data_IF_732066990123
#
_entry.id   IF_732066990123
#
_cell.length_a   1.000
_cell.length_b   1.000
_cell.length_c   1.000
_cell.angle_alpha   90.00
_cell.angle_beta   90.00
_cell.angle_gamma   90.00
#
_symmetry.space_group_name_H-M   'P 1'
#
loop_
_entity.id
_entity.type
_entity.pdbx_description
1 polymer ?
#
# COMPACT_ATOMS: atom_id res chain seq x y z
N UNK A 1 28.54 -10.48 15.55
CA UNK A 1 26.79 -10.86 15.51
C UNK A 1 25.95 -10.58 16.41
N UNK A 2 24.98 -9.71 16.32
CA UNK A 2 23.65 -9.64 17.50
C UNK A 2 22.83 -10.65 17.37
N UNK A 3 22.73 -11.43 18.68
CA UNK A 3 21.46 -12.51 18.66
C UNK A 3 20.70 -11.85 18.84
N UNK A 4 19.60 -11.77 18.59
CA UNK A 4 18.53 -11.85 18.60
C UNK A 4 17.60 -12.26 19.70
N UNK A 5 17.60 -13.63 19.82
CA UNK A 5 17.19 -14.86 20.54
C UNK A 5 15.60 -15.25 19.14
N UNK A 6 15.52 -14.31 18.06
CA UNK A 6 14.29 -15.26 16.93
C UNK A 6 13.97 -13.86 16.45
N UNK A 7 13.14 -14.13 15.11
CA UNK A 7 12.70 -13.66 14.03
C UNK A 7 11.91 -12.39 14.92
N UNK A 8 10.76 -13.25 15.70
CA UNK A 8 10.34 -12.03 16.51
C UNK A 8 11.10 -11.51 17.93
N UNK A 9 11.74 -11.55 18.35
CA UNK A 9 12.73 -10.84 18.93
C UNK A 9 13.16 -9.96 18.25
N UNK A 10 14.00 -10.04 17.07
CA UNK A 10 14.26 -9.01 15.82
C UNK A 10 13.56 -7.92 15.58
N UNK A 11 12.29 -8.40 15.34
CA UNK A 11 10.99 -7.56 14.85
C UNK A 11 10.74 -6.80 16.24
N UNK A 12 10.48 -7.23 17.29
CA UNK A 12 10.11 -6.45 18.46
C UNK A 12 10.97 -5.72 18.86
N UNK A 13 12.39 -5.85 18.85
CA UNK A 13 13.51 -4.69 18.84
C UNK A 13 13.74 -3.55 18.07
N UNK A 14 13.47 -4.16 16.73
CA UNK A 14 12.88 -2.61 15.43
C UNK A 14 11.87 -1.69 15.76
N UNK A 15 10.45 -2.33 16.14
CA UNK A 15 9.30 -1.67 16.86
C UNK A 15 9.83 -0.91 18.02
N UNK A 16 10.92 -1.73 19.29
CA UNK A 16 10.29 -0.37 20.32
C UNK A 16 11.91 0.52 20.06
N UNK A 17 12.93 0.16 19.26
CA UNK A 17 13.76 1.03 18.93
C UNK A 17 13.20 2.33 18.04
N UNK A 18 12.14 2.63 17.62
CA UNK A 18 11.23 3.36 16.54
C UNK A 18 9.83 3.90 18.05
N UNK A 19 9.39 2.63 18.28
CA UNK A 19 8.57 3.50 19.41
C UNK A 19 9.16 4.42 20.61
N UNK A 20 10.24 4.34 20.72
CA UNK A 20 11.19 5.02 22.15
C UNK A 20 11.95 5.93 21.77
N UNK A 21 12.16 6.12 20.42
CA UNK A 21 12.76 6.93 19.71
C UNK A 21 12.16 8.71 20.35
N UNK A 22 12.70 9.21 20.63
CA UNK A 22 12.21 10.78 21.50
C UNK A 22 13.67 11.80 20.99
N UNK A 23 14.53 11.50 20.41
CA UNK A 23 14.98 12.38 19.87
C UNK A 23 14.79 13.36 18.80
N UNK A 24 14.75 14.44 18.34
CA UNK A 24 14.16 14.85 17.35
C UNK A 24 14.83 15.48 16.35
N UNK A 25 16.18 15.00 16.48
CA UNK A 25 16.82 14.90 15.37
C UNK A 25 16.84 13.55 14.42
N UNK A 26 16.80 12.62 15.28
CA UNK A 26 16.72 11.56 14.93
C UNK A 26 15.13 11.38 13.92
N UNK A 27 14.15 11.32 14.96
CA UNK A 27 12.78 11.64 14.18
C UNK A 27 12.57 12.27 13.19
N UNK A 28 13.53 13.99 12.63
CA UNK A 28 13.16 14.36 11.14
C UNK A 28 14.23 13.86 10.34
N UNK A 29 15.30 12.69 10.48
CA UNK A 29 15.89 12.00 9.58
C UNK A 29 15.41 11.07 8.80
N UNK A 30 14.80 11.19 7.44
CA UNK A 30 14.46 10.56 6.29
C UNK A 30 15.67 9.16 6.71
N UNK A 31 14.16 8.33 6.80
CA UNK A 31 14.82 6.64 6.55
C UNK A 31 14.76 6.15 5.66
N UNK A 32 13.80 6.62 4.50
CA UNK A 32 13.26 5.90 3.41
C UNK A 32 13.45 6.77 2.63
N UNK A 33 13.90 7.05 1.27
CA UNK A 33 13.97 7.41 -0.22
C UNK A 33 13.87 6.53 -1.35
N UNK A 34 12.41 6.88 -1.83
CA UNK A 34 12.40 5.56 -2.74
C UNK A 34 12.03 6.45 -3.95
N UNK A 35 12.50 6.59 -5.04
CA UNK A 35 11.97 7.80 -5.74
C UNK A 35 11.25 7.33 -7.03
N UNK A 36 11.20 5.66 -7.11
CA UNK A 36 10.52 5.43 -8.78
C UNK A 36 8.88 4.64 -8.25
N UNK A 37 8.49 4.22 -8.95
CA UNK A 37 7.92 5.22 -9.75
C UNK A 37 7.56 6.93 -9.80
N UNK A 38 7.19 7.38 -8.39
CA UNK A 38 6.90 8.59 -8.15
C UNK A 38 8.26 8.92 -6.41
N UNK A 39 8.64 9.87 -6.59
CA UNK A 39 9.18 9.95 -5.07
C UNK A 39 8.49 9.85 -4.19
N UNK A 40 9.43 9.00 -3.30
CA UNK A 40 8.24 8.78 -1.51
C UNK A 40 9.83 9.11 -1.20
N UNK A 41 9.65 10.07 0.22
CA UNK A 41 10.16 9.84 1.26
C UNK A 41 9.73 9.72 2.42
N UNK A 42 10.25 9.17 3.63
CA UNK A 42 9.43 9.07 4.62
C UNK A 42 10.53 9.21 5.62
N UNK A 43 10.25 10.19 6.82
CA UNK A 43 11.18 10.54 7.83
C UNK A 43 10.45 9.16 9.14
N UNK A 44 12.04 9.23 10.31
CA UNK A 44 11.66 8.13 11.49
C UNK A 44 10.35 8.87 11.60
N UNK A 45 9.65 9.90 12.28
CA UNK A 45 8.76 10.25 12.74
C UNK A 45 7.50 9.77 11.99
N UNK A 46 7.68 9.90 10.48
CA UNK A 46 6.15 9.70 10.00
C UNK A 46 6.36 7.75 10.50
N UNK A 47 7.57 7.49 10.19
CA UNK A 47 6.99 5.87 10.47
C UNK A 47 6.65 5.57 11.90
N UNK A 48 7.48 6.11 12.72
CA UNK A 48 6.73 6.01 14.01
C UNK A 48 5.20 6.50 14.73
N UNK A 49 5.01 7.88 14.09
CA UNK A 49 3.51 7.97 14.68
C UNK A 49 2.64 6.77 13.08
N UNK A 50 3.07 6.41 12.63
CA UNK A 50 2.07 5.12 11.81
C UNK A 50 2.18 3.90 12.48
N UNK A 51 2.79 3.96 13.06
CA UNK A 51 3.55 2.67 13.93
C UNK A 51 2.56 2.64 15.15
N UNK A 52 2.74 3.36 16.01
CA UNK A 52 1.75 4.31 17.30
C UNK A 52 0.41 4.40 17.52
N UNK A 53 -0.26 4.04 18.63
CA UNK A 53 -1.21 4.80 18.85
C UNK A 53 -2.33 4.03 18.21
N UNK A 54 -3.66 4.97 18.21
CA UNK A 54 -4.51 4.97 17.41
C UNK A 54 -5.04 5.81 16.15
N UNK A 55 -3.37 5.91 15.48
CA UNK A 55 -3.64 6.69 14.10
C UNK A 55 -4.05 5.95 13.07
N UNK A 56 -4.48 6.69 11.79
CA UNK A 56 -4.55 6.30 10.44
C UNK A 56 -3.10 6.01 10.14
N UNK A 57 -3.07 4.99 9.29
CA UNK A 57 -1.75 4.62 8.17
C UNK A 57 -1.30 6.05 7.49
N UNK A 58 -0.33 6.68 7.55
CA UNK A 58 0.36 7.89 7.10
C UNK A 58 0.33 7.77 5.44
N UNK A 59 -0.40 8.08 4.69
CA UNK A 59 -0.91 8.42 3.00
C UNK A 59 0.63 7.67 2.54
N UNK A 60 2.14 8.04 2.92
CA UNK A 60 3.27 8.19 2.17
C UNK A 60 3.69 6.47 2.38
N UNK A 61 3.51 5.74 3.44
CA UNK A 61 3.69 4.53 4.28
C UNK A 61 3.07 3.99 3.63
N UNK A 62 1.29 3.94 3.19
CA UNK A 62 0.54 3.08 2.33
C UNK A 62 0.95 3.15 1.12
N UNK A 63 1.09 4.26 0.40
CA UNK A 63 1.87 4.23 -0.92
C UNK A 63 2.87 3.47 -1.26
N UNK A 64 3.97 3.71 -0.40
CA UNK A 64 5.21 2.80 -0.16
C UNK A 64 5.22 0.94 -0.04
N UNK A 65 3.62 1.02 0.52
CA UNK A 65 3.65 -0.78 1.56
C UNK A 65 3.00 -1.14 -0.27
N UNK A 66 1.83 -0.60 -0.65
CA UNK A 66 1.24 -0.75 -1.67
C UNK A 66 2.25 -0.76 -3.07
N UNK A 67 3.13 -0.02 -3.13
CA UNK A 67 4.80 -0.58 -4.24
C UNK A 67 4.98 -1.42 -3.65
N UNK A 68 5.81 -1.81 -2.58
CA UNK A 68 6.36 -2.99 -1.84
C UNK A 68 5.29 -4.34 -2.94
N UNK A 69 4.67 -4.06 -2.20
CA UNK A 69 3.27 -5.33 -2.72
C UNK A 69 3.35 -5.84 -3.81
N UNK A 70 3.18 -4.57 -4.75
CA UNK A 70 3.40 -4.88 -6.46
C UNK A 70 5.06 -5.32 -6.70
N UNK A 71 5.91 -4.37 -6.44
CA UNK A 71 7.08 -4.98 -7.12
C UNK A 71 7.58 -6.13 -6.64
N UNK A 72 7.76 -6.98 -5.43
CA UNK A 72 7.87 -8.58 -4.85
C UNK A 72 6.72 -8.93 -5.97
N UNK A 73 5.92 -8.91 -6.12
CA UNK A 73 4.80 -9.86 -6.76
C UNK A 73 4.94 -10.06 -7.78
N UNK A 74 5.30 -8.43 -8.90
CA UNK A 74 6.04 -8.33 -10.28
C UNK A 74 6.93 -9.19 -10.45
N UNK A 75 8.01 -9.09 -9.24
CA UNK A 75 8.97 -9.93 -9.56
C UNK A 75 9.43 -11.36 -9.78
N UNK A 76 8.44 -12.11 -8.19
CA UNK A 76 7.85 -13.29 -8.55
C UNK A 76 7.11 -13.98 -9.46
N UNK A 77 6.59 -12.74 -10.07
CA UNK A 77 6.09 -13.97 -11.34
C UNK A 77 6.64 -12.99 -12.76
N UNK A 78 8.06 -12.47 -12.62
CA UNK A 78 8.82 -12.75 -14.04
C UNK A 78 9.05 -13.73 -14.84
N UNK A 79 9.14 -13.17 -16.12
CA UNK A 79 8.93 -14.84 -17.41
C UNK A 79 7.56 -15.67 -17.11
N UNK A 80 7.00 -15.01 -16.14
CA UNK A 80 5.48 -15.96 -16.71
C UNK A 80 4.39 -14.90 -17.21
N UNK A 81 3.41 -15.72 -17.43
CA UNK A 81 2.21 -15.15 -18.52
C UNK A 81 1.01 -14.44 -17.29
N UNK A 82 1.54 -14.10 -15.83
CA UNK A 82 0.92 -13.58 -14.50
C UNK A 82 1.64 -11.84 -14.31
N UNK A 83 2.61 -11.81 -14.86
CA UNK A 83 3.43 -10.28 -14.61
C UNK A 83 2.01 -9.79 -15.46
N UNK A 84 2.30 -8.07 -14.20
CA UNK A 84 1.33 -7.09 -14.14
C UNK A 84 -0.15 -7.56 -14.48
N UNK A 85 -0.54 -8.83 -13.56
CA UNK A 85 -2.18 -9.20 -13.84
C UNK A 85 -2.81 -8.22 -12.78
N UNK A 86 -2.56 -7.74 -11.89
CA UNK A 86 -3.27 -6.69 -10.92
C UNK A 86 -2.39 -5.51 -10.77
N UNK A 87 -3.49 -4.36 -10.84
CA UNK A 87 -2.37 -3.00 -10.27
C UNK A 87 -2.95 -2.15 -9.37
N UNK A 88 -2.72 -1.45 -8.56
CA UNK A 88 -3.21 -0.31 -7.47
C UNK A 88 -3.20 0.59 -7.91
N UNK A 89 -3.90 1.71 -8.36
CA UNK A 89 -3.64 2.83 -7.86
C UNK A 89 -3.16 3.51 -6.50
N UNK A 90 -2.27 4.25 -6.78
CA UNK A 90 -2.39 4.91 -5.26
C UNK A 90 -3.41 5.92 -5.26
N UNK A 91 -3.27 5.94 -3.41
CA UNK A 91 -5.26 6.93 -2.97
C UNK A 91 -4.49 8.80 -3.98
N UNK A 92 -3.72 8.89 -4.80
CA UNK A 92 -3.81 10.37 -5.39
C UNK A 92 -4.93 10.50 -6.57
N UNK A 93 -4.80 9.36 -7.47
CA UNK A 93 -5.98 9.05 -8.11
C UNK A 93 -7.64 9.17 -7.53
N UNK A 94 -7.76 8.37 -6.84
CA UNK A 94 -9.03 8.89 -5.46
C UNK A 94 -9.32 9.75 -5.37
N UNK A 95 -8.50 10.33 -4.80
CA UNK A 95 -8.48 11.67 -4.25
C UNK A 95 -8.70 12.95 -5.32
N UNK A 96 -7.54 12.94 -5.98
CA UNK A 96 -8.37 13.25 -7.51
C UNK A 96 -9.41 13.94 -8.23
N UNK A 97 -10.03 11.84 -8.42
CA UNK A 97 -10.92 11.89 -9.20
C UNK A 97 -11.79 12.53 -8.18
N UNK A 98 -12.27 12.57 -7.01
CA UNK A 98 -13.50 13.04 -6.18
C UNK A 98 -13.62 14.78 -5.90
N UNK A 99 -12.19 15.16 -5.92
CA UNK A 99 -12.18 16.97 -5.98
C UNK A 99 -12.33 16.96 -7.11
N UNK A 100 -12.07 16.39 -8.28
CA UNK A 100 -12.48 17.36 -9.87
C UNK A 100 -14.04 16.69 -10.04
N UNK A 101 -14.57 15.73 -9.17
CA UNK A 101 -15.91 15.49 -9.46
C UNK A 101 -16.92 17.04 -9.04
N UNK A 102 -16.30 17.36 -7.92
CA UNK A 102 -17.00 18.11 -7.20
C UNK A 102 -16.89 19.66 -7.71
N UNK A 103 -15.87 19.81 -8.79
CA UNK A 103 -15.56 21.30 -9.75
C UNK A 103 -16.81 21.34 -10.87
N UNK A 104 -16.66 22.29 -11.49
CA UNK A 104 -17.32 22.56 -12.39
C UNK A 104 -16.64 22.24 -13.85
N UNK A 105 -15.94 21.51 -14.17
CA UNK A 105 -15.24 20.72 -14.78
C UNK A 105 -16.10 20.16 -15.70
N UNK A 106 -15.97 19.82 -17.33
CA UNK A 106 -16.19 18.79 -18.04
C UNK A 106 -15.99 17.29 -17.58
N UNK A 107 -16.17 16.58 -18.48
CA UNK A 107 -16.23 15.05 -18.38
C UNK A 107 -14.56 14.94 -19.12
N UNK A 108 -14.53 15.42 -20.11
CA UNK A 108 -13.16 15.46 -20.86
C UNK A 108 -11.88 16.70 -19.92
N UNK A 109 -12.39 17.71 -19.39
CA UNK A 109 -11.36 18.19 -18.78
C UNK A 109 -10.97 17.71 -17.34
N UNK A 110 -11.84 17.05 -16.94
CA UNK A 110 -11.31 16.11 -15.64
C UNK A 110 -10.65 14.69 -15.65
N UNK A 111 -10.78 14.14 -16.76
CA UNK A 111 -10.21 13.42 -17.25
C UNK A 111 -9.07 13.53 -17.96
N UNK A 112 -8.58 14.92 -18.88
CA UNK A 112 -7.27 15.21 -18.84
C UNK A 112 -6.62 15.79 -17.43
N UNK A 113 -7.11 16.36 -16.63
CA UNK A 113 -6.88 16.94 -15.42
C UNK A 113 -6.03 15.32 -14.72
N UNK A 114 -6.44 13.82 -15.22
CA UNK A 114 -6.15 12.96 -14.52
C UNK A 114 -5.18 12.35 -14.84
N UNK A 115 -5.47 12.22 -16.18
CA UNK A 115 -4.28 11.92 -17.17
C UNK A 115 -2.50 12.29 -16.99
N UNK A 116 -3.19 13.55 -16.91
CA UNK A 116 -1.96 14.78 -16.89
C UNK A 116 -0.65 14.28 -15.21
N UNK A 117 -1.80 14.31 -14.39
CA UNK A 117 -1.02 14.07 -12.97
C UNK A 117 -1.34 12.76 -12.51
N UNK A 118 -1.53 11.64 -13.23
CA UNK A 118 -1.76 10.26 -12.91
C UNK A 118 -0.96 9.49 -13.59
N UNK A 119 0.47 9.14 -13.18
CA UNK A 119 1.50 8.01 -14.10
C UNK A 119 -0.06 6.72 -14.36
N UNK A 120 -0.09 6.42 -15.40
CA UNK A 120 -0.45 5.26 -16.09
C UNK A 120 0.58 4.76 -16.63
N UNK A 121 0.99 3.48 -15.86
CA UNK A 121 1.94 2.31 -16.83
C UNK A 121 1.28 1.02 -17.17
N UNK A 122 1.32 0.20 -17.74
CA UNK A 122 0.51 -0.58 -18.67
C UNK A 122 -0.07 -1.50 -18.08
N UNK A 123 -1.76 -1.83 -17.61
CA UNK A 123 -2.46 -2.32 -17.07
C UNK A 123 -2.89 -3.67 -17.78
N UNK A 124 -2.98 -5.08 -16.26
CA UNK A 124 -3.98 -5.89 -16.87
C UNK A 124 -4.43 -5.60 -15.29
N UNK A 125 -6.31 -6.12 -15.48
CA UNK A 125 -7.23 -6.35 -14.47
C UNK A 125 -7.33 -5.68 -12.79
N UNK A 126 -8.57 -5.08 -12.48
CA UNK A 126 -8.80 -4.26 -11.59
C UNK A 126 -9.44 -5.18 -10.29
N UNK A 127 -8.88 -5.00 -8.96
CA UNK A 127 -9.57 -5.18 -7.63
C UNK A 127 -9.74 -3.85 -7.19
N UNK A 128 -10.73 -3.67 -6.16
CA UNK A 128 -10.91 -2.84 -5.35
C UNK A 128 -10.79 -3.38 -3.79
N UNK A 129 -10.41 -2.55 -3.01
CA UNK A 129 -9.99 -3.85 -2.05
C UNK A 129 -10.82 -1.87 -1.03
N UNK A 130 -11.84 -3.05 -0.15
CA UNK A 130 -12.48 -1.87 1.41
C UNK A 130 -12.19 -3.08 2.24
N UNK A 131 -11.70 -2.36 3.99
CA UNK A 131 -12.35 -3.11 4.99
C UNK A 131 -13.24 -1.99 5.43
N UNK A 132 -14.89 -2.56 5.08
CA UNK A 132 -16.31 -1.94 5.66
C UNK A 132 -15.83 -1.34 7.31
N UNK A 133 -15.68 -0.15 7.46
CA UNK A 133 -15.90 0.63 8.85
C UNK A 133 -17.52 1.16 9.05
N UNK A 134 -18.38 -0.21 9.89
CA UNK A 134 -19.33 0.47 9.53
C UNK A 134 -20.27 1.15 8.99
N UNK A 135 -20.44 0.90 7.48
CA UNK A 135 -21.34 1.39 6.90
C UNK A 135 -22.12 0.20 6.89
N UNK A 136 -23.52 0.32 7.46
CA UNK A 136 -24.40 -1.28 7.49
C UNK A 136 -25.27 -1.34 6.04
N UNK A 137 -25.32 0.10 5.61
CA UNK A 137 -25.78 -0.15 3.95
C UNK A 137 -25.00 -0.48 2.87
N UNK A 138 -23.81 -0.16 2.93
CA UNK A 138 -22.71 -0.15 1.40
C UNK A 138 -22.90 1.30 0.56
N UNK A 139 -24.06 1.90 1.24
CA UNK A 139 -24.54 2.91 -0.27
C UNK A 139 -23.24 3.61 -0.44
N UNK A 140 -22.24 4.58 0.05
CA UNK A 140 -21.61 5.76 -0.26
C UNK A 140 -19.80 5.25 -0.71
N UNK A 141 -19.72 3.86 -0.27
CA UNK A 141 -19.12 2.52 -0.88
C UNK A 141 -19.32 2.49 -2.20
N UNK A 142 -20.62 2.05 -2.31
CA UNK A 142 -20.84 1.91 -3.79
C UNK A 142 -20.79 2.97 -4.79
N UNK A 143 -21.13 3.98 -4.21
CA UNK A 143 -21.29 5.49 -4.95
C UNK A 143 -19.55 5.71 -5.15
N UNK A 144 -18.80 5.69 -4.44
CA UNK A 144 -17.54 5.55 -3.89
C UNK A 144 -16.14 4.84 -5.48
N UNK A 145 -17.17 3.86 -5.19
CA UNK A 145 -16.16 2.31 -6.26
C UNK A 145 -17.23 2.95 -7.65
N UNK A 146 -18.05 3.05 -8.06
CA UNK A 146 -18.76 3.34 -9.29
C UNK A 146 -18.08 4.82 -9.81
N UNK A 147 -18.01 5.75 -8.80
CA UNK A 147 -17.54 7.26 -8.89
C UNK A 147 -15.36 6.66 -9.85
N UNK A 148 -14.68 6.10 -9.07
CA UNK A 148 -13.51 5.42 -9.33
C UNK A 148 -13.89 5.07 -10.39
N UNK A 149 -14.34 3.77 -10.70
CA UNK A 149 -14.77 2.76 -12.04
C UNK A 149 -15.54 4.03 -13.44
N UNK A 150 -16.53 5.27 -12.90
CA UNK A 150 -16.50 5.92 -14.07
C UNK A 150 -15.73 6.93 -14.42
N UNK A 151 -14.51 7.40 -14.51
CA UNK A 151 -13.30 8.45 -14.12
C UNK A 151 -12.10 7.28 -14.53
N UNK A 152 -12.19 6.36 -14.31
CA UNK A 152 -11.18 5.37 -15.08
C UNK A 152 -11.44 5.16 -16.38
N UNK A 153 -12.44 4.49 -16.62
CA UNK A 153 -12.99 4.38 -17.99
C UNK A 153 -13.22 5.45 -18.80
N UNK A 154 -13.11 6.47 -18.22
CA UNK A 154 -13.16 7.06 -19.17
C UNK A 154 -12.02 8.21 -19.55
N UNK A 155 -10.91 7.69 -18.71
CA UNK A 155 -9.15 7.70 -18.77
C UNK A 155 -9.20 6.81 -19.65
N UNK A 156 -8.90 5.34 -19.24
CA UNK A 156 -9.10 4.34 -20.27
C UNK A 156 -9.47 4.71 -21.89
N UNK A 157 -10.91 5.03 -22.03
CA UNK A 157 -11.58 5.31 -23.38
C UNK A 157 -10.48 6.19 -24.51
N UNK A 158 -9.99 7.48 -23.72
CA UNK A 158 -9.01 8.37 -24.55
C UNK A 158 -7.82 7.38 -24.58
N UNK A 159 -6.69 7.25 -23.30
CA UNK A 159 -5.54 6.37 -23.67
C UNK A 159 -5.08 5.37 -23.79
N UNK A 160 -5.86 4.61 -23.93
CA UNK A 160 -6.03 2.95 -24.16
C UNK A 160 -7.28 2.13 -24.58
N UNK A 161 -8.53 2.71 -25.20
CA UNK A 161 -9.43 2.55 -26.34
C UNK A 161 -9.98 1.25 -25.86
N UNK A 162 -8.56 0.32 -27.02
CA UNK A 162 -8.57 -0.75 -26.71
C UNK A 162 -9.10 -2.31 -25.48
N UNK A 163 -8.58 -1.45 -24.67
CA UNK A 163 -8.50 -2.11 -23.01
C UNK A 163 -9.35 -1.96 -22.30
N UNK A 164 -10.62 -0.52 -22.37
CA UNK A 164 -12.07 -0.46 -22.11
C UNK A 164 -12.91 -1.65 -21.77
N UNK A 165 -12.81 -2.53 -23.07
CA UNK A 165 -13.30 -3.92 -22.93
C UNK A 165 -13.47 -4.72 -21.97
N UNK A 166 -12.05 -4.32 -21.80
CA UNK A 166 -11.60 -5.51 -20.67
C UNK A 166 -11.87 -5.36 -18.82
N UNK A 167 -12.46 -3.91 -18.81
CA UNK A 167 -12.95 -3.62 -17.62
C UNK A 167 -14.45 -3.90 -16.76
N UNK A 168 -15.09 -4.73 -17.48
CA UNK A 168 -16.80 -4.97 -17.39
C UNK A 168 -16.95 -5.56 -16.15
N UNK A 169 -15.96 -6.75 -15.43
CA UNK A 169 -16.38 -7.36 -14.21
C UNK A 169 -16.02 -6.75 -13.10
N UNK A 170 -15.59 -6.09 -12.48
CA UNK A 170 -15.80 -5.47 -11.15
C UNK A 170 -16.31 -6.83 -10.37
N UNK A 171 -15.55 -7.54 -9.73
CA UNK A 171 -16.22 -8.67 -9.19
C UNK A 171 -17.07 -8.77 -7.75
N UNK A 172 -18.22 -8.95 -7.46
CA UNK A 172 -18.85 -9.02 -6.58
C UNK A 172 -18.06 -9.56 -5.17
N UNK A 173 -17.60 -8.09 -4.57
CA UNK A 173 -16.76 -8.69 -3.06
C UNK A 173 -17.51 -9.44 -2.09
N UNK A 174 -17.63 -10.83 -2.17
CA UNK A 174 -17.93 -12.22 -1.02
C UNK A 174 -17.09 -12.06 -0.08
N UNK A 175 -16.92 -11.81 1.12
CA UNK A 175 -16.25 -12.28 2.21
C UNK A 175 -15.18 -10.99 2.78
N UNK A 176 -15.69 -9.67 2.31
CA UNK A 176 -14.70 -8.56 3.28
C UNK A 176 -14.39 -9.14 5.18
N UNK A 177 -13.61 -8.92 5.07
CA UNK A 177 -13.13 -8.79 6.81
C UNK A 177 -13.22 -7.83 7.41
N UNK A 178 -14.42 -7.61 8.14
CA UNK A 178 -15.00 -6.46 8.73
C UNK A 178 -14.20 -5.63 9.75
N UNK A 179 -13.33 -4.92 9.97
CA UNK A 179 -12.22 -4.59 10.96
C UNK A 179 -13.27 -3.61 12.08
N UNK A 180 -13.23 -4.06 13.36
CA UNK A 180 -14.32 -3.58 13.98
C UNK A 180 -13.31 -2.04 14.38
N UNK A 181 -12.54 -1.99 14.67
CA UNK A 181 -11.59 -0.55 14.83
C UNK A 181 -11.00 0.12 13.55
N UNK A 182 -11.88 1.39 13.13
CA UNK A 182 -11.35 2.58 11.83
C UNK A 182 -9.70 2.86 12.16
N UNK A 183 -9.69 2.69 12.67
CA UNK A 183 -8.14 3.01 12.74
C UNK A 183 -7.41 2.05 12.24
N UNK A 184 -7.16 0.65 12.02
CA UNK A 184 -6.66 -0.30 12.04
C UNK A 184 -6.77 -0.77 10.04
N UNK A 185 -8.06 0.12 9.90
CA UNK A 185 -8.16 -0.22 8.36
C UNK A 185 -7.28 -0.24 7.58
N UNK A 186 -6.21 0.86 7.19
CA UNK A 186 -5.29 0.82 6.55
C UNK A 186 -4.50 -0.28 6.15
N UNK A 187 -4.08 -1.04 7.50
CA UNK A 187 -3.28 -1.97 7.59
C UNK A 187 -3.98 -3.22 7.13
N UNK A 188 -5.39 -3.27 7.23
CA UNK A 188 -5.98 -4.58 6.88
C UNK A 188 -6.40 -4.36 5.09
N UNK A 189 -6.33 -3.84 4.88
CA UNK A 189 -6.63 -3.25 3.29
C UNK A 189 -5.12 -3.65 2.57
N UNK A 190 -3.97 -3.17 3.35
CA UNK A 190 -2.45 -3.68 3.19
C UNK A 190 -2.33 -5.36 3.45
N UNK A 191 -2.71 -6.01 4.45
CA UNK A 191 -3.04 -7.24 4.29
C UNK A 191 -3.82 -7.72 3.26
N UNK A 192 -4.97 -7.68 2.94
CA UNK A 192 -5.49 -8.24 2.23
C UNK A 192 -5.28 -8.00 0.68
N UNK A 193 -4.58 -6.79 0.53
CA UNK A 193 -3.95 -6.42 -1.31
C UNK A 193 -2.35 -7.37 -1.16
N UNK A 194 -1.84 -7.82 -0.11
CA UNK A 194 -0.87 -8.58 0.05
C UNK A 194 -1.34 -10.46 -0.07
N UNK A 195 -2.40 -10.26 0.39
CA UNK A 195 -2.66 -12.02 0.07
C UNK A 195 -3.42 -12.02 -1.21
N UNK A 196 -4.06 -11.33 -1.86
CA UNK A 196 -4.53 -11.50 -3.35
C UNK A 196 -3.44 -11.75 -4.09
N UNK A 197 -2.12 -10.76 -3.79
CA UNK A 197 -1.17 -11.17 -4.73
C UNK A 197 -0.58 -12.72 -4.38
N UNK A 198 -1.08 -12.80 -3.11
CA UNK A 198 -0.21 -14.72 -3.27
C UNK A 198 -1.45 -15.51 -4.03
N UNK A 199 -2.48 -15.11 -3.79
CA UNK A 199 -3.88 -16.12 -4.72
C UNK A 199 -3.68 -16.14 -6.30
N UNK A 200 -3.09 -14.67 -6.54
CA UNK A 200 -2.86 -14.71 -8.41
C UNK A 200 -1.85 -15.29 -8.44
N UNK A 201 -0.78 -16.02 -7.86
CA UNK A 201 0.22 -16.13 -7.73
C UNK A 201 0.41 -17.28 -7.22
N UNK A 202 -0.19 -18.86 -7.17
CA UNK A 202 0.61 -20.15 -6.19
C UNK A 202 1.99 -20.39 -6.88
N UNK A 203 2.37 -20.48 -5.66
CA UNK A 203 2.98 -20.80 -4.84
C UNK A 203 3.92 -20.38 -3.71
N UNK A 204 3.67 -20.66 -2.52
CA UNK A 204 4.45 -20.39 -1.58
C UNK A 204 5.71 -19.65 -0.90
N UNK A 205 5.60 -18.94 0.52
CA UNK A 205 6.74 -18.24 1.00
C UNK A 205 6.42 -16.45 1.17
N UNK A 206 5.89 -16.02 1.80
CA UNK A 206 5.82 -16.00 3.38
C UNK A 206 4.60 -15.83 3.92
N UNK A 207 4.96 -17.35 5.01
CA UNK A 207 3.56 -17.44 5.91
C UNK A 207 3.62 -15.83 7.07
N UNK A 208 2.98 -15.04 6.42
CA UNK A 208 1.96 -13.96 7.28
C UNK A 208 0.56 -14.59 7.53
N UNK A 209 -0.21 -15.48 8.37
CA UNK A 209 -1.85 -15.80 8.88
C UNK A 209 -2.65 -14.84 8.86
N UNK A 210 -3.03 -14.64 8.26
CA UNK A 210 -4.33 -13.27 8.47
C UNK A 210 -3.99 -13.11 9.79
N UNK A 211 -4.13 -11.96 10.53
CA UNK A 211 -3.93 -11.35 12.21
C UNK A 211 -4.94 -10.24 12.12
N UNK A 212 -5.70 -10.48 13.33
CA UNK A 212 -6.80 -9.30 13.26
C UNK A 212 -5.85 -8.70 15.08
N UNK A 213 -4.87 -9.11 15.07
CA UNK A 213 -4.21 -8.27 16.39
C UNK A 213 -3.58 -6.82 16.10
N UNK A 214 -4.10 -5.83 15.85
CA UNK A 214 -3.74 -4.53 15.59
C UNK A 214 -2.30 -4.57 15.86
N UNK A 215 -1.23 -4.21 16.58
CA UNK A 215 -0.23 -4.45 17.12
C UNK A 215 1.01 -5.19 16.15
N UNK A 216 0.73 -6.49 15.59
CA UNK A 216 1.04 -7.54 14.74
C UNK A 216 1.42 -6.73 13.05
N UNK A 217 -0.28 -6.26 12.97
CA UNK A 217 -0.49 -5.70 11.57
C UNK A 217 0.42 -4.40 11.77
N UNK A 218 0.97 -3.63 12.71
CA UNK A 218 1.69 -2.10 12.71
C UNK A 218 3.42 -2.88 12.29
N UNK A 219 3.71 -4.02 13.10
CA UNK A 219 4.97 -4.48 13.32
C UNK A 219 5.43 -5.14 12.08
N UNK A 220 4.24 -5.94 11.21
CA UNK A 220 4.54 -6.25 9.35
C UNK A 220 4.43 -4.83 8.92
N UNK A 221 3.43 -4.00 8.77
CA UNK A 221 3.62 -2.66 8.00
C UNK A 221 5.13 -2.33 8.31
N UNK A 222 5.83 -2.02 9.44
CA UNK A 222 6.82 -1.25 9.96
C UNK A 222 8.01 -2.02 9.55
N UNK A 223 8.20 -3.27 9.43
CA UNK A 223 9.29 -4.20 8.53
C UNK A 223 9.33 -4.21 7.10
N UNK A 224 7.55 -4.33 6.34
CA UNK A 224 7.77 -3.98 5.04
C UNK A 224 8.26 -2.77 4.61
N UNK A 225 8.00 -1.34 5.11
CA UNK A 225 8.35 -0.21 4.62
C UNK A 225 9.97 0.05 4.82
N UNK A 226 10.81 -0.93 5.83
CA UNK A 226 11.88 -0.55 6.00
C UNK A 226 12.51 -1.69 5.47
N UNK A 227 12.28 -3.18 4.77
CA UNK A 227 12.56 -3.68 3.54
C UNK A 227 12.57 -3.12 1.97
N UNK A 228 11.84 -2.09 2.03
CA UNK A 228 12.00 -1.78 0.41
C UNK A 228 13.46 -1.91 -0.10
N UNK A 229 13.34 -2.63 -1.08
CA UNK A 229 14.71 -3.01 -1.69
C UNK A 229 15.06 -1.80 -2.78
N UNK A 230 14.82 -0.69 -3.16
CA UNK A 230 15.14 0.81 -3.93
C UNK A 230 15.46 1.63 -2.44
N UNK A 231 15.50 1.60 -1.64
CA UNK A 231 15.64 2.74 -0.22
C UNK A 231 17.10 3.07 -0.39
N UNK A 232 16.97 4.47 -1.13
CA UNK A 232 18.04 5.16 -1.02
C UNK A 232 18.56 6.11 -0.01
N UNK A 233 17.89 5.72 1.44
CA UNK A 233 18.44 6.56 2.47
C UNK A 233 18.48 5.55 3.83
N UNK A 234 18.90 4.46 3.43
CA UNK A 234 19.12 3.01 3.73
C UNK A 234 20.07 3.12 4.89
N UNK A 235 21.38 3.51 4.61
CA UNK A 235 22.75 4.42 5.05
C UNK A 235 21.93 5.30 6.33
N UNK A 236 21.24 5.99 6.42
CA UNK A 236 20.63 7.19 7.96
C UNK A 236 20.10 5.51 8.68
N UNK A 237 19.70 4.82 8.25
CA UNK A 237 18.89 4.31 9.25
C UNK A 237 20.46 3.36 10.55
N UNK A 238 20.23 3.59 11.70
CA UNK A 238 21.09 2.88 12.70
C UNK A 238 21.78 1.50 12.39
N UNK A 239 22.78 0.89 12.43
CA UNK A 239 23.60 0.19 12.21
C UNK A 239 23.10 -1.50 12.77
N UNK A 240 22.55 -1.16 14.21
CA UNK A 240 21.84 -2.21 15.13
C UNK A 240 20.00 -2.59 14.19
N UNK A 241 19.48 -1.73 13.81
CA UNK A 241 18.39 -1.61 13.02
C UNK A 241 18.91 -2.25 12.11
N UNK A 242 19.57 -2.07 11.42
CA UNK A 242 20.04 -2.49 9.77
C UNK A 242 20.50 -3.97 9.89
N UNK A 243 21.02 -4.31 11.23
CA UNK A 243 21.66 -5.82 11.32
C UNK A 243 20.14 -6.61 11.53
N UNK A 244 19.37 -5.99 12.53
CA UNK A 244 18.02 -6.32 12.77
C UNK A 244 17.06 -7.04 11.73
N UNK A 245 17.14 -5.59 10.64
CA UNK A 245 16.30 -6.14 9.23
C UNK A 245 17.23 -7.23 8.40
N UNK A 246 18.44 -7.18 8.32
CA UNK A 246 19.24 -8.09 7.99
C UNK A 246 18.96 -9.51 8.23
N UNK A 247 18.96 -9.76 9.70
CA UNK A 247 18.30 -11.23 10.32
C UNK A 247 17.11 -11.20 9.71
N UNK A 248 15.87 -10.74 10.00
CA UNK A 248 14.35 -10.64 9.75
C UNK A 248 14.37 -11.31 8.00
N UNK A 249 15.28 -10.49 6.98
CA UNK A 249 14.76 -10.37 5.86
C UNK A 249 15.99 -12.03 5.06
N UNK A 250 16.77 -12.65 6.31
CA UNK A 250 17.71 -13.83 5.89
C UNK A 250 17.05 -15.07 5.86
#
# INVERSE_FOLDING_TARGET
MTNFGGVRHAVDYVYDFIALSSDEELLDTIWIRSPRPFHIEISLQIIRDTILGDGLVHPLCFNLAVRKITTDAAERSAGTNSVGKTHFFNLGFHVQARALRQTWLSQEQRTNALINNVVLEPFPRYCVFHTPTIDPHGTELQREALLVKQELSSVLQQEAPDRNSQLVEWPEQDNIHVSPRRMDSGFKVLQEMAHLYETIGNDMVHNMTRTDDPQSLRKRLMVQLLMVRDNQAKDNIPEQVRAALRFIGG
#
